data_IF_278677353142
#
_entry.id   IF_278677353142
#
_cell.length_a   1.000
_cell.length_b   1.000
_cell.length_c   1.000
_cell.angle_alpha   90.00
_cell.angle_beta   90.00
_cell.angle_gamma   90.00
#
_symmetry.space_group_name_H-M   'P 1'
#
loop_
_entity.id
_entity.type
_entity.pdbx_description
1 polymer ?
#
# COMPACT_ATOMS: atom_id res chain seq x y z
N UNK A 1 -17.31 32.18 -6.08
CA UNK A 1 -16.30 31.39 -5.81
C UNK A 1 -17.09 29.93 -6.27
N UNK A 2 -18.55 29.58 -6.71
CA UNK A 2 -18.52 28.23 -7.55
C UNK A 2 -18.37 28.49 -8.75
N UNK A 3 -18.81 29.52 -9.42
CA UNK A 3 -17.98 29.29 -11.31
C UNK A 3 -16.70 29.47 -11.04
N UNK A 4 -15.75 29.90 -10.27
CA UNK A 4 -14.35 29.41 -10.25
C UNK A 4 -13.87 27.59 -10.08
N UNK A 5 -14.34 27.27 -9.02
CA UNK A 5 -14.43 26.10 -8.80
C UNK A 5 -14.77 24.65 -9.81
N UNK A 6 -15.76 25.43 -10.54
CA UNK A 6 -16.25 24.30 -11.80
C UNK A 6 -15.70 24.44 -12.87
N UNK A 7 -15.01 25.63 -12.85
CA UNK A 7 -14.25 25.90 -14.51
C UNK A 7 -12.86 25.56 -13.75
N UNK A 8 -12.31 25.31 -12.58
CA UNK A 8 -11.54 24.21 -12.22
C UNK A 8 -11.32 22.89 -12.33
N UNK A 9 -12.35 22.30 -12.43
CA UNK A 9 -13.15 20.69 -12.47
C UNK A 9 -13.16 20.65 -13.98
N UNK A 10 -13.67 21.60 -14.69
CA UNK A 10 -14.42 21.56 -16.27
C UNK A 10 -13.01 21.28 -16.88
N UNK A 11 -11.73 22.24 -16.24
CA UNK A 11 -10.60 21.95 -17.33
C UNK A 11 -9.84 20.75 -16.87
N UNK A 12 -9.72 20.60 -15.44
CA UNK A 12 -9.28 19.40 -15.20
C UNK A 12 -9.67 18.28 -15.44
N UNK A 13 -11.01 17.94 -15.82
CA UNK A 13 -11.56 16.70 -16.27
C UNK A 13 -11.18 16.41 -17.85
N UNK A 14 -11.38 17.93 -19.15
CA UNK A 14 -10.93 17.92 -20.12
C UNK A 14 -9.56 17.19 -20.40
N UNK A 15 -8.73 17.71 -19.78
CA UNK A 15 -6.84 17.51 -19.63
C UNK A 15 -6.38 16.11 -19.52
N UNK A 16 -7.53 15.86 -18.27
CA UNK A 16 -7.62 13.85 -18.23
C UNK A 16 -7.81 13.33 -19.35
N UNK A 17 -9.37 13.43 -19.75
CA UNK A 17 -9.63 12.98 -21.23
C UNK A 17 -8.72 13.22 -22.33
N UNK A 18 -8.26 14.24 -22.82
CA UNK A 18 -7.08 14.19 -23.42
C UNK A 18 -5.93 13.53 -23.28
N UNK A 19 -5.37 13.42 -22.30
CA UNK A 19 -4.63 12.49 -21.70
C UNK A 19 -4.49 11.04 -22.19
N UNK A 20 -5.54 10.64 -21.46
CA UNK A 20 -5.89 8.75 -21.92
C UNK A 20 -5.91 9.08 -23.15
N UNK A 21 -6.74 9.81 -23.75
CA UNK A 21 -6.77 9.82 -25.42
C UNK A 21 -5.19 9.44 -26.25
N UNK A 22 -4.33 10.74 -26.14
CA UNK A 22 -2.86 10.20 -26.16
C UNK A 22 -2.38 9.16 -25.80
N UNK A 23 -2.46 8.72 -24.57
CA UNK A 23 -2.30 7.32 -23.71
C UNK A 23 -2.40 6.33 -24.98
N UNK A 24 -3.91 5.95 -24.90
CA UNK A 24 -4.34 5.30 -26.15
C UNK A 24 -3.63 5.24 -27.91
N UNK A 25 -3.69 6.38 -28.06
CA UNK A 25 -2.75 6.72 -29.45
C UNK A 25 -1.50 6.14 -29.46
N UNK A 26 -0.68 6.56 -28.38
CA UNK A 26 0.82 6.26 -28.32
C UNK A 26 0.62 5.14 -28.14
N UNK A 27 0.01 4.18 -27.32
CA UNK A 27 -0.09 2.45 -26.87
C UNK A 27 -0.45 1.59 -28.48
N UNK A 28 -1.58 2.48 -29.10
CA UNK A 28 -1.86 1.77 -30.48
C UNK A 28 -0.79 1.65 -31.73
N UNK A 29 0.09 3.11 -31.68
CA UNK A 29 1.49 2.78 -32.30
C UNK A 29 2.12 2.18 -32.05
N UNK A 30 2.25 1.89 -30.74
CA UNK A 30 3.66 0.75 -30.07
C UNK A 30 3.34 -0.46 -31.06
N UNK A 31 1.56 -0.45 -30.30
CA UNK A 31 1.46 -2.12 -31.24
C UNK A 31 1.32 -2.18 -32.02
N UNK A 32 1.03 -1.51 -33.42
CA UNK A 32 0.78 -1.97 -34.60
C UNK A 32 2.51 -1.43 -35.24
N UNK A 33 3.27 -0.60 -34.78
CA UNK A 33 4.94 -0.93 -35.12
C UNK A 33 5.68 -2.32 -34.63
N UNK A 34 5.26 -2.74 -33.86
CA UNK A 34 5.81 -3.94 -33.28
C UNK A 34 5.54 -5.20 -33.91
N UNK A 35 4.13 -4.89 -34.97
CA UNK A 35 4.18 -6.18 -35.72
C UNK A 35 5.02 -6.81 -36.68
N UNK A 36 5.19 -8.17 -36.73
CA UNK A 36 5.80 -8.27 -37.97
C UNK A 36 4.66 -8.36 -39.23
N UNK A 37 5.40 -8.41 -40.63
CA UNK A 37 4.56 -8.00 -41.45
C UNK A 37 3.68 -9.58 -41.95
N UNK A 38 2.40 -8.67 -42.27
CA UNK A 38 1.50 -9.64 -42.42
C UNK A 38 0.64 -10.56 -40.99
N UNK A 39 0.96 -9.86 -39.98
CA UNK A 39 0.56 -10.62 -38.88
C UNK A 39 -0.65 -9.49 -37.92
N UNK A 40 -1.15 -10.08 -36.78
CA UNK A 40 -1.23 -9.27 -35.91
C UNK A 40 -0.41 -8.97 -34.45
N UNK A 41 -0.41 -7.97 -33.89
CA UNK A 41 0.55 -7.21 -32.98
C UNK A 41 0.57 -8.77 -31.86
N UNK A 42 1.91 -9.39 -32.19
CA UNK A 42 2.28 -10.18 -30.56
C UNK A 42 1.41 -9.69 -29.29
N UNK A 43 2.30 -8.17 -28.98
CA UNK A 43 0.81 -7.42 -28.02
C UNK A 43 0.74 -6.25 -28.15
N UNK A 44 -0.29 -5.85 -27.68
CA UNK A 44 -1.62 -5.10 -28.00
C UNK A 44 -1.71 -4.84 -26.74
N UNK A 45 -0.93 -3.31 -26.12
CA UNK A 45 -1.04 -2.78 -24.55
C UNK A 45 -2.21 -1.67 -24.42
N UNK A 46 -2.58 -0.98 -25.66
CA UNK A 46 -3.52 -0.05 -25.65
C UNK A 46 -4.83 -0.50 -24.66
N UNK A 47 -5.65 -1.37 -24.82
CA UNK A 47 -6.87 -2.35 -24.42
C UNK A 47 -6.43 -1.84 -22.90
N UNK A 48 -5.34 -2.75 -22.47
CA UNK A 48 -4.92 -2.96 -20.95
C UNK A 48 -4.99 -2.15 -20.31
N UNK A 49 -3.66 -0.79 -21.31
CA UNK A 49 -3.43 0.25 -20.37
C UNK A 49 -4.54 1.01 -20.21
N UNK A 50 -5.71 1.31 -20.63
CA UNK A 50 -6.99 2.20 -20.91
C UNK A 50 -7.80 1.37 -19.97
N UNK A 51 -8.22 -0.05 -19.78
CA UNK A 51 -8.91 -0.66 -19.07
C UNK A 51 -8.46 0.06 -17.59
N UNK A 52 -6.79 -0.54 -17.34
CA UNK A 52 -6.43 0.05 -15.82
C UNK A 52 -6.40 1.20 -15.28
N UNK A 53 -6.63 2.00 -16.45
CA UNK A 53 -6.54 3.11 -15.95
C UNK A 53 -8.30 3.65 -15.56
N UNK A 54 -8.87 3.20 -16.23
CA UNK A 54 -10.29 3.42 -15.73
C UNK A 54 -10.64 2.63 -14.57
N UNK A 55 -9.77 1.88 -14.41
CA UNK A 55 -10.68 0.35 -12.70
C UNK A 55 -10.05 1.50 -11.73
N UNK A 56 -8.60 2.04 -11.95
CA UNK A 56 -7.98 2.80 -10.87
C UNK A 56 -8.32 4.00 -10.96
N UNK A 57 -8.94 4.63 -11.97
CA UNK A 57 -9.75 6.01 -11.60
C UNK A 57 -11.31 5.83 -12.28
N UNK A 58 -12.34 5.45 -11.94
CA UNK A 58 -13.89 5.61 -12.97
C UNK A 58 -13.89 6.51 -13.04
N UNK A 59 -13.82 7.99 -12.15
CA UNK A 59 -13.95 9.56 -12.81
C UNK A 59 -13.38 9.73 -13.90
N UNK A 60 -12.57 9.04 -14.69
CA UNK A 60 -12.18 9.29 -15.82
C UNK A 60 -12.96 8.99 -16.75
N UNK A 61 -13.99 8.24 -16.63
CA UNK A 61 -14.96 7.67 -18.03
C UNK A 61 -16.00 8.15 -18.34
N UNK A 62 -15.74 9.53 -18.74
CA UNK A 62 -16.53 10.44 -19.15
C UNK A 62 -16.99 10.21 -20.61
N UNK A 63 -17.97 11.11 -21.05
CA UNK A 63 -17.98 10.81 -22.52
C UNK A 63 -17.39 11.62 -23.35
N UNK A 64 -16.60 12.47 -22.72
CA UNK A 64 -15.35 12.94 -23.75
C UNK A 64 -14.22 11.86 -23.85
N UNK A 65 -13.85 11.58 -22.78
CA UNK A 65 -13.22 10.33 -22.84
C UNK A 65 -13.37 9.51 -23.40
N UNK A 66 -14.36 8.98 -23.49
CA UNK A 66 -14.84 7.95 -24.79
C UNK A 66 -14.45 8.73 -26.16
N UNK A 67 -14.77 9.31 -26.22
CA UNK A 67 -14.37 10.51 -27.99
C UNK A 67 -13.17 10.01 -27.82
N UNK A 68 -12.09 11.03 -26.57
CA UNK A 68 -10.79 11.23 -27.22
C UNK A 68 -10.24 9.47 -27.52
N UNK A 69 -10.82 8.71 -26.91
CA UNK A 69 -10.44 7.63 -27.20
C UNK A 69 -11.20 6.82 -28.39
N UNK A 70 -11.78 6.90 -29.18
CA UNK A 70 -12.04 6.14 -30.27
C UNK A 70 -11.62 6.88 -31.32
N UNK A 71 -11.44 8.44 -31.28
CA UNK A 71 -10.33 9.44 -32.36
C UNK A 71 -9.00 8.62 -31.59
N UNK A 72 -8.41 8.62 -30.78
CA UNK A 72 -6.95 7.67 -30.70
C UNK A 72 -7.05 6.34 -31.38
N UNK A 73 -7.70 6.05 -31.12
CA UNK A 73 -7.75 4.16 -31.81
C UNK A 73 -7.83 4.25 -33.34
N UNK A 74 -8.84 5.12 -33.61
CA UNK A 74 -8.80 5.13 -35.20
C UNK A 74 -7.94 5.70 -35.79
N UNK A 75 -7.35 6.78 -35.12
CA UNK A 75 -6.40 8.10 -35.62
C UNK A 75 -5.21 7.11 -35.95
N UNK A 76 -4.78 6.21 -34.82
CA UNK A 76 -3.59 5.48 -34.68
C UNK A 76 -3.72 4.89 -36.16
N UNK A 77 -4.65 3.58 -36.24
CA UNK A 77 -4.80 2.76 -37.71
C UNK A 77 -4.81 3.41 -38.69
N UNK A 78 -5.27 4.75 -38.87
CA UNK A 78 -5.27 5.02 -40.29
C UNK A 78 -4.30 5.87 -40.77
N UNK A 79 -3.42 6.32 -39.45
CA UNK A 79 -2.21 7.10 -39.42
C UNK A 79 -1.26 6.52 -40.42
N UNK A 80 -1.11 4.61 -39.41
CA UNK A 80 -0.23 3.49 -40.12
C UNK A 80 -0.99 3.16 -41.56
N UNK A 81 -2.19 3.74 -41.86
CA UNK A 81 -2.55 3.37 -43.79
C UNK A 81 -3.32 2.46 -43.87
N UNK A 82 -4.06 1.84 -42.36
CA UNK A 82 -5.58 0.88 -41.87
C UNK A 82 -6.34 1.59 -43.31
N UNK A 83 -6.90 0.02 -43.74
CA UNK A 83 -8.53 1.07 -44.48
C UNK A 83 -9.16 1.00 -43.60
N UNK A 84 -10.65 1.71 -44.07
CA UNK A 84 -11.44 2.08 -43.64
C UNK A 84 -12.48 0.75 -42.78
N UNK A 85 -12.57 -0.17 -43.56
CA UNK A 85 -13.34 -1.15 -43.03
C UNK A 85 -12.78 -1.70 -42.02
N UNK A 86 -11.24 -2.27 -42.05
CA UNK A 86 -10.85 -3.08 -40.93
C UNK A 86 -10.47 -2.34 -40.07
N UNK A 87 -10.37 -0.94 -40.18
CA UNK A 87 -10.12 -0.02 -38.97
C UNK A 87 -11.20 0.29 -38.10
N UNK A 88 -12.57 0.42 -38.95
CA UNK A 88 -13.70 0.56 -38.12
C UNK A 88 -14.08 -1.08 -37.57
N UNK A 89 -13.92 -2.02 -37.87
CA UNK A 89 -14.14 -3.52 -37.22
C UNK A 89 -13.49 -3.37 -35.89
N UNK A 90 -11.94 -3.55 -36.43
CA UNK A 90 -10.64 -3.48 -35.26
C UNK A 90 -11.03 -2.87 -34.00
N UNK A 91 -11.08 -1.64 -34.13
CA UNK A 91 -11.48 -0.45 -33.09
C UNK A 91 -12.48 -0.78 -32.79
N UNK A 92 -13.98 -1.21 -33.56
CA UNK A 92 -14.83 -1.66 -32.89
C UNK A 92 -15.05 -2.75 -31.47
N UNK A 93 -14.65 -4.14 -31.65
CA UNK A 93 -13.67 -4.99 -31.07
C UNK A 93 -13.10 -4.56 -29.78
N UNK A 94 -12.06 -3.30 -29.88
CA UNK A 94 -11.23 -2.80 -28.49
C UNK A 94 -12.69 -1.64 -28.12
N UNK A 95 -13.43 -1.62 -28.47
CA UNK A 95 -13.97 -0.39 -27.26
C UNK A 95 -15.07 -1.28 -26.69
N UNK A 96 -15.83 -2.10 -27.31
CA UNK A 96 -16.41 -2.92 -26.64
C UNK A 96 -15.81 -4.14 -25.49
N UNK A 97 -14.50 -4.76 -25.68
CA UNK A 97 -13.92 -4.76 -24.56
C UNK A 97 -13.78 -4.26 -23.61
N UNK A 98 -12.77 -3.05 -23.87
CA UNK A 98 -13.01 -1.95 -22.33
C UNK A 98 -13.62 -1.40 -21.76
N UNK A 99 -14.92 -1.39 -22.49
CA UNK A 99 -16.22 -0.64 -21.84
C UNK A 99 -17.03 -1.86 -21.05
N UNK A 100 -17.31 -2.94 -21.57
CA UNK A 100 -17.72 -4.16 -21.09
C UNK A 100 -17.29 -4.31 -19.60
N UNK A 101 -15.70 -4.27 -19.92
CA UNK A 101 -14.84 -4.42 -18.72
C UNK A 101 -15.03 -3.31 -18.03
N UNK A 102 -14.57 -2.04 -17.98
CA UNK A 102 -14.84 -1.03 -17.21
C UNK A 102 -16.62 -1.16 -16.15
N UNK A 103 -17.76 -1.35 -17.26
CA UNK A 103 -18.84 -1.47 -16.43
C UNK A 103 -19.03 -2.75 -15.66
N UNK A 104 -18.52 -3.68 -15.62
CA UNK A 104 -17.95 -5.29 -14.90
C UNK A 104 -17.74 -4.40 -13.64
N UNK A 105 -16.87 -4.13 -13.76
CA UNK A 105 -15.54 -3.71 -12.40
C UNK A 105 -15.98 -2.14 -11.66
N UNK A 106 -16.97 -1.36 -11.85
CA UNK A 106 -17.75 -0.41 -11.57
C UNK A 106 -18.17 -0.40 -10.40
N UNK A 107 -18.71 -1.37 -9.93
CA UNK A 107 -19.64 -2.15 -8.92
C UNK A 107 -18.30 -2.41 -7.56
N UNK A 108 -17.20 -2.29 -8.05
CA UNK A 108 -16.09 -3.06 -7.02
C UNK A 108 -15.38 -1.73 -5.93
N UNK A 109 -15.50 -2.15 -4.75
CA UNK A 109 -15.13 -1.56 -3.58
C UNK A 109 -13.71 -0.37 -3.68
N UNK A 110 -13.63 0.65 -3.71
CA UNK A 110 -12.62 1.88 -3.56
C UNK A 110 -11.30 0.87 -2.85
N UNK A 111 -11.27 0.43 -2.16
CA UNK A 111 -10.18 -0.57 -1.39
C UNK A 111 -9.53 -1.24 -2.51
N UNK A 112 -10.51 -2.00 -2.70
CA UNK A 112 -10.24 -3.54 -3.92
C UNK A 112 -9.51 -3.04 -4.80
N UNK A 113 -10.11 -1.61 -5.52
CA UNK A 113 -9.70 -1.28 -6.79
C UNK A 113 -7.92 -1.06 -6.83
N UNK A 114 -7.54 -1.71 -6.25
CA UNK A 114 -5.99 -1.17 -6.03
C UNK A 114 -4.99 -2.49 -6.24
N UNK A 115 -5.58 -3.68 -5.75
CA UNK A 115 -5.20 -5.01 -5.79
C UNK A 115 -4.09 -5.69 -4.25
N UNK A 116 -5.47 -4.59 -2.82
CA UNK A 116 -4.92 -4.47 -1.83
C UNK A 116 -5.38 -5.52 -1.22
N UNK A 117 -6.13 -6.94 -1.89
CA UNK A 117 -6.95 -7.81 -0.87
C UNK A 117 -6.57 -9.13 -1.95
N UNK A 118 -6.74 -10.28 -1.58
CA UNK A 118 -7.37 -11.36 -2.44
C UNK A 118 -8.39 -11.18 -3.22
N UNK A 119 -9.44 -10.65 -2.93
CA UNK A 119 -10.73 -10.84 -3.55
C UNK A 119 -10.78 -9.12 -4.43
N UNK A 120 -9.43 -8.68 -4.50
CA UNK A 120 -9.15 -7.65 -5.68
C UNK A 120 -8.87 -8.44 -6.74
N UNK A 121 -8.01 -9.92 -6.54
CA UNK A 121 -7.64 -10.49 -7.57
C UNK A 121 -8.64 -11.56 -8.24
N UNK A 122 -9.56 -11.71 -7.76
CA UNK A 122 -10.66 -12.45 -8.38
C UNK A 122 -11.91 -11.26 -8.87
N UNK A 123 -11.86 -10.18 -8.64
CA UNK A 123 -12.33 -9.30 -9.36
C UNK A 123 -11.93 -9.04 -10.62
N UNK A 124 -10.18 -8.87 -10.44
CA UNK A 124 -9.31 -8.40 -11.77
C UNK A 124 -9.72 -9.25 -12.78
N UNK A 125 -9.74 -10.97 -12.68
CA UNK A 125 -9.78 -12.44 -13.39
C UNK A 125 -11.63 -12.14 -14.27
N UNK A 126 -12.40 -11.67 -13.12
CA UNK A 126 -13.68 -12.06 -13.39
C UNK A 126 -13.67 -10.86 -14.66
N UNK A 127 -13.56 -9.66 -13.98
CA UNK A 127 -14.02 -8.38 -15.18
C UNK A 127 -12.73 -8.29 -16.06
N UNK A 128 -12.08 -9.14 -16.45
CA UNK A 128 -10.75 -8.98 -17.62
C UNK A 128 -11.09 -10.33 -18.45
N UNK A 129 -11.82 -11.03 -17.84
CA UNK A 129 -12.45 -12.57 -19.01
C UNK A 129 -13.92 -11.62 -19.40
N UNK A 130 -14.15 -11.30 -18.49
CA UNK A 130 -15.86 -10.26 -19.28
C UNK A 130 -14.96 -9.50 -20.36
N UNK A 131 -14.55 -8.64 -20.40
CA UNK A 131 -13.45 -8.02 -21.40
C UNK A 131 -13.23 -8.52 -22.90
N UNK A 132 -12.06 -9.48 -22.11
CA UNK A 132 -11.59 -10.43 -23.76
C UNK A 132 -12.41 -11.01 -23.99
N UNK A 133 -14.06 -11.33 -23.57
CA UNK A 133 -14.60 -12.07 -23.81
C UNK A 133 -15.66 -11.16 -25.11
N UNK A 134 -15.59 -10.45 -24.93
CA UNK A 134 -16.62 -9.25 -25.57
C UNK A 134 -16.30 -8.72 -26.21
N UNK A 135 -14.67 -8.85 -26.14
CA UNK A 135 -13.84 -7.65 -27.57
C UNK A 135 -14.07 -9.41 -28.51
N UNK A 136 -13.63 -10.87 -28.29
CA UNK A 136 -13.97 -11.21 -29.06
C UNK A 136 -14.75 -12.08 -29.28
N UNK A 137 -16.04 -11.81 -29.27
CA UNK A 137 -17.28 -11.53 -29.93
C UNK A 137 -17.28 -10.80 -31.05
N UNK A 138 -16.64 -9.59 -31.23
CA UNK A 138 -16.75 -8.43 -32.32
C UNK A 138 -15.55 -8.64 -33.21
N UNK A 139 -14.22 -9.64 -32.15
CA UNK A 139 -12.91 -10.12 -33.28
C UNK A 139 -13.79 -11.00 -33.97
N UNK A 140 -14.40 -12.24 -33.39
CA UNK A 140 -14.89 -13.41 -34.29
C UNK A 140 -15.73 -12.67 -35.59
N UNK A 141 -16.32 -11.47 -35.57
CA UNK A 141 -17.13 -11.19 -36.82
C UNK A 141 -15.84 -10.81 -37.29
N UNK A 142 -15.29 -9.78 -36.58
CA UNK A 142 -14.23 -9.26 -37.71
C UNK A 142 -13.82 -10.55 -38.32
N UNK A 143 -12.99 -11.69 -37.48
CA UNK A 143 -11.84 -12.52 -38.52
C UNK A 143 -12.95 -13.17 -39.56
N UNK A 144 -14.68 -13.57 -39.48
CA UNK A 144 -15.31 -13.42 -40.86
C UNK A 144 -15.21 -12.81 -41.68
N UNK A 145 -15.76 -11.48 -41.45
CA UNK A 145 -16.03 -10.26 -42.51
C UNK A 145 -14.66 -10.43 -43.22
N UNK A 146 -13.78 -9.72 -42.48
CA UNK A 146 -12.15 -9.00 -42.85
C UNK A 146 -11.17 -9.90 -43.43
N UNK A 147 -11.13 -11.45 -43.06
CA UNK A 147 -10.14 -12.46 -43.31
C UNK A 147 -11.16 -13.53 -43.88
N UNK A 148 -12.30 -13.74 -44.26
CA UNK A 148 -13.01 -15.18 -44.62
C UNK A 148 -12.75 -15.89 -43.46
N UNK A 149 -12.38 -15.75 -42.58
CA UNK A 149 -11.53 -16.99 -41.46
C UNK A 149 -13.31 -17.76 -40.46
N UNK A 150 -12.99 -18.62 -39.90
CA UNK A 150 -14.07 -19.00 -38.72
C UNK A 150 -14.43 -18.12 -37.97
N UNK A 151 -16.12 -17.93 -37.27
CA UNK A 151 -15.82 -17.42 -36.60
C UNK A 151 -15.14 -17.95 -34.78
N UNK A 152 -15.12 -19.03 -34.62
CA UNK A 152 -14.40 -19.67 -33.34
C UNK A 152 -12.91 -19.18 -33.41
N UNK A 153 -12.07 -19.52 -34.80
CA UNK A 153 -10.85 -18.65 -34.59
C UNK A 153 -10.14 -17.74 -34.74
N UNK A 154 -11.45 -16.91 -34.63
CA UNK A 154 -11.07 -15.36 -34.54
C UNK A 154 -11.76 -15.23 -33.13
N UNK A 155 -12.80 -15.76 -32.92
CA UNK A 155 -13.15 -15.49 -31.25
C UNK A 155 -12.08 -16.03 -30.27
N UNK A 156 -11.94 -17.07 -30.41
CA UNK A 156 -10.42 -17.89 -29.91
C UNK A 156 -9.02 -16.73 -29.76
N UNK A 157 -8.78 -16.90 -30.83
CA UNK A 157 -7.11 -15.80 -31.04
C UNK A 157 -7.46 -14.34 -30.44
N UNK A 158 -8.74 -13.70 -30.22
CA UNK A 158 -8.91 -12.54 -29.97
C UNK A 158 -9.16 -12.54 -28.32
N UNK A 159 -9.38 -13.93 -27.59
CA UNK A 159 -10.09 -14.10 -26.24
C UNK A 159 -8.27 -14.07 -25.23
N UNK A 160 -7.66 -14.84 -26.13
CA UNK A 160 -6.58 -15.65 -25.15
C UNK A 160 -5.56 -13.86 -25.62
N UNK A 161 -5.48 -13.59 -26.62
CA UNK A 161 -4.58 -12.25 -26.69
C UNK A 161 -5.09 -10.73 -25.91
N UNK A 162 -6.49 -10.76 -25.62
CA UNK A 162 -6.75 -9.64 -25.18
C UNK A 162 -6.56 -10.37 -23.57
N UNK A 163 -6.93 -11.71 -23.07
CA UNK A 163 -6.77 -11.92 -21.67
C UNK A 163 -5.24 -11.74 -20.95
N UNK A 164 -3.91 -12.16 -21.72
CA UNK A 164 -2.87 -12.30 -21.32
C UNK A 164 -2.68 -10.57 -21.33
N UNK A 165 -3.03 -9.81 -22.61
CA UNK A 165 -2.68 -8.67 -22.50
C UNK A 165 -3.25 -7.68 -21.28
N UNK A 166 -4.41 -7.96 -20.67
CA UNK A 166 -5.00 -7.62 -19.28
C UNK A 166 -4.63 -8.15 -18.18
N UNK A 167 -3.89 -9.58 -17.91
CA UNK A 167 -3.30 -9.96 -17.06
C UNK A 167 -1.76 -9.71 -16.73
N UNK A 168 -1.12 -8.89 -17.88
CA UNK A 168 0.05 -8.46 -17.94
C UNK A 168 -0.01 -6.98 -17.19
N UNK A 169 -1.01 -6.08 -17.85
CA UNK A 169 -0.71 -4.59 -17.95
C UNK A 169 -1.91 -4.38 -16.80
N UNK A 170 -2.72 -4.76 -16.78
CA UNK A 170 -3.83 -4.28 -16.00
C UNK A 170 -3.30 -4.44 -14.08
N UNK A 171 -3.13 -5.49 -13.58
CA UNK A 171 -2.02 -5.66 -12.60
C UNK A 171 -0.89 -4.04 -11.90
N UNK A 172 -0.13 -3.89 -13.59
CA UNK A 172 0.50 -3.00 -13.32
C UNK A 172 0.43 -1.56 -12.97
N UNK A 173 -1.05 -1.20 -13.69
CA UNK A 173 -1.57 -0.07 -13.89
C UNK A 173 -2.21 0.25 -12.76
N UNK A 174 -2.76 -0.82 -11.95
CA UNK A 174 -3.97 -0.73 -10.49
C UNK A 174 -2.82 -0.62 -9.57
N UNK A 175 -1.55 -1.25 -9.81
CA UNK A 175 -0.55 -1.02 -8.51
C UNK A 175 0.36 0.51 -8.37
N UNK A 176 0.41 1.14 -9.69
CA UNK A 176 1.52 1.97 -9.79
C UNK A 176 1.94 3.04 -8.57
N UNK A 177 2.84 3.23 -8.17
CA UNK A 177 2.76 4.08 -6.97
C UNK A 177 2.57 5.35 -6.97
N UNK A 178 2.32 6.31 -6.14
CA UNK A 178 1.97 7.89 -6.41
C UNK A 178 3.09 8.48 -6.83
N UNK A 179 2.91 9.12 -7.79
CA UNK A 179 3.82 10.08 -8.00
C UNK A 179 4.42 11.60 -7.59
N UNK A 180 3.69 11.81 -6.21
CA UNK A 180 3.62 12.64 -5.21
C UNK A 180 5.27 12.90 -4.72
N UNK A 181 6.09 13.82 -4.47
CA UNK A 181 7.27 13.54 -3.83
C UNK A 181 6.79 13.40 -2.15
N UNK A 182 5.77 13.88 -2.09
CA UNK A 182 5.40 14.07 -0.11
C UNK A 182 4.77 13.22 0.16
N UNK A 183 4.61 11.91 -0.77
CA UNK A 183 4.01 10.25 -0.32
C UNK A 183 5.37 9.63 -0.46
N UNK A 184 6.27 10.04 -0.77
CA UNK A 184 7.83 9.50 -0.76
C UNK A 184 8.86 9.23 -0.02
N UNK A 185 8.66 8.17 1.50
CA UNK A 185 10.08 7.77 2.46
C UNK A 185 11.34 7.65 1.88
N UNK A 186 12.20 8.33 1.46
CA UNK A 186 13.81 7.77 1.08
C UNK A 186 13.87 5.92 1.54
N UNK A 187 13.46 5.84 3.19
CA UNK A 187 13.65 4.92 3.89
C UNK A 187 13.74 3.59 2.84
N UNK A 188 11.84 3.85 2.92
CA UNK A 188 11.23 3.01 2.38
C UNK A 188 11.38 2.51 1.30
N UNK A 189 11.64 3.50 0.06
CA UNK A 189 12.22 3.26 -1.31
C UNK A 189 13.57 2.57 -1.41
N UNK A 190 14.65 2.73 -0.47
CA UNK A 190 15.80 2.00 -0.50
C UNK A 190 15.97 0.61 0.15
N UNK A 191 14.79 0.47 0.83
CA UNK A 191 14.35 -0.79 1.72
C UNK A 191 13.86 -1.82 0.41
N UNK A 192 12.80 -1.24 -0.12
CA UNK A 192 12.33 -1.64 -1.31
C UNK A 192 12.95 -2.34 -2.60
N UNK A 193 13.75 -1.52 -2.67
CA UNK A 193 15.68 -1.55 -4.04
C UNK A 193 15.64 -2.80 -4.00
N UNK A 194 16.54 -2.75 -2.60
CA UNK A 194 17.48 -3.77 -2.16
C UNK A 194 16.37 -5.05 -1.44
N UNK A 195 15.25 -5.02 -1.18
CA UNK A 195 14.61 -6.80 -1.39
C UNK A 195 14.07 -6.59 -2.59
N UNK A 196 14.42 -6.19 -3.64
CA UNK A 196 14.02 -6.12 -5.47
C UNK A 196 15.34 -7.18 -6.18
N UNK A 197 16.49 -6.56 -5.11
CA UNK A 197 17.76 -7.58 -5.90
C UNK A 197 17.67 -8.85 -6.26
N UNK A 198 17.62 -9.45 -5.34
CA UNK A 198 17.22 -11.04 -5.49
C UNK A 198 16.33 -11.28 -6.16
N UNK A 199 14.75 -10.99 -6.26
CA UNK A 199 14.41 -11.63 -7.49
C UNK A 199 14.35 -11.19 -8.88
N UNK A 200 14.98 -9.88 -9.05
CA UNK A 200 15.21 -9.68 -10.25
C UNK A 200 16.39 -10.05 -11.03
N UNK A 201 17.57 -10.41 -10.17
CA UNK A 201 18.53 -11.28 -10.30
C UNK A 201 17.78 -12.44 -10.60
N UNK A 202 17.28 -13.37 -9.95
CA UNK A 202 16.81 -14.56 -10.44
C UNK A 202 15.75 -14.54 -11.34
N UNK A 203 15.19 -13.57 -11.60
CA UNK A 203 13.91 -13.43 -12.94
C UNK A 203 15.17 -13.35 -14.19
N UNK A 204 16.46 -12.63 -13.94
CA UNK A 204 17.26 -12.43 -15.45
C UNK A 204 17.63 -13.72 -15.50
N UNK A 205 17.94 -14.51 -14.78
CA UNK A 205 18.57 -15.94 -14.79
C UNK A 205 17.53 -16.84 -15.35
N UNK A 206 16.36 -16.85 -14.92
CA UNK A 206 15.28 -17.40 -15.49
C UNK A 206 14.83 -17.56 -16.76
N UNK A 207 14.97 -16.00 -17.56
CA UNK A 207 15.09 -15.57 -18.27
C UNK A 207 15.53 -16.08 -19.79
N UNK A 208 17.02 -16.17 -19.01
CA UNK A 208 18.39 -16.24 -19.67
C UNK A 208 18.15 -18.23 -20.03
N UNK A 209 17.75 -18.90 -18.94
CA UNK A 209 17.51 -20.37 -19.06
C UNK A 209 16.21 -20.82 -20.20
N UNK A 210 15.15 -19.98 -20.04
CA UNK A 210 13.90 -19.85 -21.14
C UNK A 210 14.45 -19.77 -22.16
N UNK A 211 15.24 -18.98 -22.66
CA UNK A 211 16.01 -18.82 -24.10
C UNK A 211 16.72 -19.78 -24.58
N UNK A 212 17.98 -21.12 -23.24
CA UNK A 212 18.95 -21.35 -23.84
C UNK A 212 18.15 -22.53 -23.96
N UNK A 213 17.37 -22.95 -22.83
CA UNK A 213 16.52 -24.71 -22.96
C UNK A 213 15.61 -24.85 -23.91
N UNK A 214 14.32 -23.65 -23.73
CA UNK A 214 13.48 -23.37 -25.05
C UNK A 214 12.59 -24.66 -24.45
N UNK A 215 11.30 -24.82 -25.38
CA UNK A 215 10.29 -26.19 -25.20
C UNK A 215 9.31 -25.75 -24.64
N UNK A 216 8.25 -26.19 -24.22
CA UNK A 216 6.61 -25.55 -23.40
C UNK A 216 7.05 -25.87 -21.91
N UNK A 217 7.61 -26.45 -21.33
CA UNK A 217 8.03 -26.53 -20.00
C UNK A 217 9.03 -25.22 -19.34
N UNK A 218 9.35 -24.28 -19.96
CA UNK A 218 10.53 -23.25 -20.03
C UNK A 218 9.29 -22.17 -19.69
N UNK A 219 8.11 -22.12 -19.63
CA UNK A 219 7.21 -21.16 -19.42
C UNK A 219 7.05 -21.39 -17.65
N UNK A 220 7.38 -22.45 -17.23
CA UNK A 220 7.11 -22.56 -15.76
C UNK A 220 8.69 -21.84 -15.04
N UNK A 221 9.50 -21.62 -15.28
CA UNK A 221 10.88 -21.22 -14.97
C UNK A 221 11.01 -20.02 -14.76
N UNK A 222 10.21 -18.85 -15.04
CA UNK A 222 9.91 -17.61 -13.95
C UNK A 222 9.61 -17.90 -12.65
N UNK A 223 8.43 -18.90 -12.63
CA UNK A 223 7.82 -19.24 -11.20
C UNK A 223 8.93 -18.92 -9.96
N UNK A 224 9.63 -18.94 -9.99
CA UNK A 224 10.79 -19.13 -8.45
C UNK A 224 11.08 -17.69 -8.48
N UNK A 225 11.47 -16.63 -9.62
CA UNK A 225 11.46 -15.17 -9.09
C UNK A 225 9.98 -14.62 -9.01
N UNK A 226 9.40 -15.32 -9.61
CA UNK A 226 8.16 -14.32 -9.47
C UNK A 226 7.20 -14.55 -8.27
N UNK A 227 7.44 -15.85 -7.49
CA UNK A 227 7.05 -15.91 -5.89
C UNK A 227 7.87 -15.25 -5.20
N UNK A 228 9.22 -15.25 -5.46
CA UNK A 228 10.48 -14.84 -4.70
C UNK A 228 10.20 -13.33 -4.51
N UNK A 229 9.74 -12.65 -5.36
CA UNK A 229 9.38 -11.04 -5.85
C UNK A 229 7.97 -11.43 -4.69
N UNK A 230 7.06 -11.93 -4.79
CA UNK A 230 5.98 -11.92 -3.72
C UNK A 230 5.77 -11.82 -2.46
N UNK A 231 7.02 -12.99 -2.02
CA UNK A 231 7.31 -12.79 -0.57
C UNK A 231 8.21 -11.60 -0.32
N UNK A 232 8.93 -11.27 -1.09
CA UNK A 232 10.24 -9.97 -0.15
C UNK A 232 9.40 -8.74 -0.54
N UNK A 233 9.09 -8.55 -1.65
CA UNK A 233 8.47 -7.06 -2.08
C UNK A 233 7.14 -6.75 -1.80
N UNK A 234 7.03 -5.83 -3.40
CA UNK A 234 5.20 -5.63 -2.70
C UNK A 234 4.82 -5.71 -4.21
N UNK A 235 3.01 -5.58 -4.23
CA UNK A 235 2.32 -5.89 -5.47
C UNK A 235 3.05 -4.89 -6.50
N UNK A 236 3.16 -4.15 -6.56
CA UNK A 236 3.86 -3.63 -7.90
C UNK A 236 4.77 -4.37 -8.36
N UNK A 237 6.21 -4.42 -7.49
CA UNK A 237 7.14 -4.65 -7.87
C UNK A 237 7.11 -5.93 -8.48
N UNK A 238 6.55 -7.01 -7.74
CA UNK A 238 5.26 -8.47 -8.32
C UNK A 238 5.09 -8.40 -9.97
N UNK A 239 3.84 -7.41 -9.85
CA UNK A 239 3.98 -6.93 -11.20
C UNK A 239 4.63 -6.51 -12.25
N UNK A 240 5.62 -5.51 -11.70
CA UNK A 240 6.63 -4.98 -12.79
C UNK A 240 7.22 -6.24 -13.61
N UNK A 241 7.91 -7.60 -12.55
CA UNK A 241 8.96 -8.51 -13.10
C UNK A 241 7.48 -9.56 -13.47
N UNK A 242 6.19 -9.77 -13.07
CA UNK A 242 5.56 -10.60 -13.86
C UNK A 242 5.29 -10.64 -15.36
N UNK A 243 5.31 -8.81 -15.05
CA UNK A 243 5.35 -8.26 -17.36
C UNK A 243 6.00 -8.39 -17.81
N UNK A 244 7.33 -8.37 -17.43
CA UNK A 244 8.44 -8.38 -18.01
C UNK A 244 8.71 -10.03 -18.54
N UNK A 245 8.45 -11.23 -17.58
CA UNK A 245 8.66 -12.31 -17.74
C UNK A 245 7.34 -12.77 -18.69
N UNK A 246 6.00 -12.36 -18.41
CA UNK A 246 5.32 -12.41 -19.44
C UNK A 246 5.33 -12.09 -21.13
N UNK A 247 5.78 -10.83 -21.17
CA UNK A 247 6.99 -10.05 -22.39
C UNK A 247 7.26 -11.08 -23.08
N UNK A 248 8.59 -11.30 -22.14
CA UNK A 248 9.53 -11.92 -22.79
C UNK A 248 8.96 -13.43 -23.19
N UNK A 249 8.04 -14.34 -22.71
CA UNK A 249 7.47 -15.54 -23.16
C UNK A 249 7.23 -15.49 -24.00
N UNK A 250 6.09 -14.35 -24.61
CA UNK A 250 5.66 -14.00 -25.74
C UNK A 250 5.97 -13.58 -27.27
N UNK A 251 7.46 -12.95 -26.90
CA UNK A 251 8.41 -13.08 -27.52
C UNK A 251 9.11 -14.54 -27.90
N UNK A 252 9.57 -15.28 -26.95
CA UNK A 252 9.62 -16.64 -27.38
C UNK A 252 8.70 -17.32 -27.56
N UNK A 253 7.80 -17.48 -28.12
CA UNK A 253 6.73 -17.78 -28.20
C UNK A 253 6.21 -17.94 -30.07
N UNK A 254 6.61 -16.31 -30.33
CA UNK A 254 6.44 -15.86 -31.16
C UNK A 254 7.59 -16.30 -32.27
N UNK A 255 8.95 -16.75 -31.68
CA UNK A 255 10.02 -16.64 -32.44
C UNK A 255 10.58 -18.31 -32.88
N UNK A 256 9.33 -18.45 -32.11
CA UNK A 256 9.17 -20.59 -31.83
C UNK A 256 10.59 -21.24 -31.31
N UNK A 257 10.92 -20.64 -30.44
CA UNK A 257 11.86 -20.97 -29.33
C UNK A 257 11.47 -21.84 -28.48
N UNK A 258 10.06 -21.99 -28.14
CA UNK A 258 9.39 -22.95 -27.03
C UNK A 258 8.99 -23.68 -28.31
N UNK A 259 8.72 -24.54 -29.58
CA UNK A 259 8.72 -25.18 -30.46
C UNK A 259 7.34 -25.51 -30.43
N UNK A 260 6.20 -24.19 -29.99
CA UNK A 260 5.00 -24.37 -30.21
C UNK A 260 4.43 -23.20 -31.03
N UNK A 261 4.97 -22.53 -31.74
CA UNK A 261 4.81 -22.10 -33.39
C UNK A 261 4.25 -23.29 -34.22
N UNK A 262 2.76 -23.19 -34.80
CA UNK A 262 2.54 -23.95 -35.72
C UNK A 262 2.10 -23.03 -36.85
N UNK A 263 2.28 -23.20 -37.88
CA UNK A 263 1.92 -22.23 -39.07
C UNK A 263 -0.06 -21.82 -39.09
N UNK A 264 -0.47 -21.13 -38.32
CA UNK A 264 -1.68 -20.48 -38.99
C UNK A 264 -2.46 -20.31 -37.13
N UNK A 265 -3.48 -20.23 -37.08
CA UNK A 265 -4.47 -19.84 -36.22
C UNK A 265 -4.57 -21.09 -35.47
N UNK A 266 -3.53 -21.81 -34.45
CA UNK A 266 -3.80 -23.19 -33.84
C UNK A 266 -4.62 -23.18 -32.07
N UNK A 267 -5.41 -24.06 -31.92
CA UNK A 267 -5.40 -23.85 -30.35
C UNK A 267 -4.30 -24.25 -29.35
N UNK A 268 -3.17 -24.21 -30.00
CA UNK A 268 -2.02 -24.52 -28.95
C UNK A 268 -1.64 -22.80 -28.74
N UNK A 269 -1.40 -22.50 -29.75
CA UNK A 269 -0.81 -21.08 -29.24
C UNK A 269 -2.24 -19.91 -28.46
N UNK A 270 -3.51 -20.08 -28.91
CA UNK A 270 -4.05 -19.86 -27.52
C UNK A 270 -3.85 -20.45 -26.16
N UNK A 271 -4.31 -21.73 -26.36
CA UNK A 271 -3.81 -22.46 -25.12
C UNK A 271 -2.26 -22.00 -24.39
N UNK A 272 -1.01 -21.67 -24.74
CA UNK A 272 -0.31 -20.82 -24.14
C UNK A 272 0.00 -19.76 -23.43
N UNK A 273 -1.23 -18.90 -24.10
CA UNK A 273 -1.09 -17.48 -23.68
C UNK A 273 -2.37 -17.49 -22.53
N UNK A 274 -3.71 -18.17 -22.59
CA UNK A 274 -4.24 -18.37 -21.48
C UNK A 274 -3.63 -19.10 -20.61
N UNK A 275 -2.55 -19.89 -20.82
CA UNK A 275 -1.87 -20.63 -19.54
C UNK A 275 -0.69 -19.38 -18.79
N UNK A 276 -0.02 -18.68 -19.74
CA UNK A 276 0.63 -17.42 -19.24
C UNK A 276 0.04 -16.74 -18.29
N UNK A 277 -1.84 -15.91 -18.51
CA UNK A 277 -2.08 -15.59 -18.22
C UNK A 277 -2.49 -16.06 -16.88
N UNK A 278 -2.84 -17.14 -16.67
CA UNK A 278 -3.22 -17.73 -15.17
C UNK A 278 -1.99 -18.10 -14.60
N UNK A 279 -0.90 -17.94 -15.30
CA UNK A 279 0.89 -18.31 -14.05
C UNK A 279 1.15 -16.71 -14.39
N UNK A 280 0.48 -15.33 -14.46
CA UNK A 280 0.55 -14.40 -13.78
C UNK A 280 -0.27 -14.15 -12.60
N UNK A 281 -1.16 -14.56 -12.70
CA UNK A 281 -2.11 -14.31 -11.53
C UNK A 281 -1.83 -15.07 -10.20
N UNK A 282 -1.29 -15.95 -10.73
CA UNK A 282 -0.66 -16.90 -9.16
C UNK A 282 0.49 -15.78 -8.54
N UNK A 283 1.68 -15.50 -8.61
CA UNK A 283 2.78 -14.65 -7.74
C UNK A 283 1.80 -13.28 -7.71
N UNK A 284 1.14 -12.51 -8.44
CA UNK A 284 -0.09 -11.22 -7.65
C UNK A 284 -1.14 -12.03 -6.75
N UNK A 285 -1.23 -12.75 -6.66
CA UNK A 285 -2.17 -12.96 -5.75
C UNK A 285 -1.44 -13.63 -4.78
N UNK A 286 -0.38 -14.51 -4.68
CA UNK A 286 0.65 -14.61 -3.41
C UNK A 286 1.26 -12.86 -2.63
N UNK A 287 1.55 -12.19 -3.52
CA UNK A 287 1.46 -10.97 -2.92
C UNK A 287 0.48 -10.19 -2.14
N UNK A 288 -0.80 -10.00 -2.94
CA UNK A 288 -1.80 -9.81 -2.03
C UNK A 288 -2.30 -10.30 -0.95
N UNK A 289 -1.82 -11.78 -0.23
CA UNK A 289 -2.10 -12.63 0.41
C UNK A 289 -1.41 -12.23 1.79
N UNK A 290 -0.05 -12.10 0.84
CA UNK A 290 1.40 -11.03 1.70
C UNK A 290 0.68 -9.92 2.58
N UNK A 291 0.76 -9.27 1.88
CA UNK A 291 0.11 -7.91 1.55
C UNK A 291 -0.91 -7.99 2.76
N UNK A 292 -1.83 -8.36 3.05
CA UNK A 292 -3.27 -8.61 3.79
C UNK A 292 -2.69 -9.72 5.04
N UNK A 293 -2.12 -10.09 5.18
CA UNK A 293 -1.15 -10.77 6.14
C UNK A 293 -0.31 -9.79 6.88
N UNK A 294 0.55 -9.33 6.39
CA UNK A 294 1.26 -8.05 7.06
C UNK A 294 0.74 -6.95 7.66
N UNK A 295 -0.48 -6.34 7.41
CA UNK A 295 -1.30 -5.47 7.69
C UNK A 295 -2.23 -6.08 9.11
N UNK A 296 -2.83 -7.66 8.92
CA UNK A 296 -3.39 -8.27 10.05
C UNK A 296 -2.58 -8.19 11.32
N UNK A 297 -1.37 -8.91 10.95
CA UNK A 297 0.01 -8.61 11.87
C UNK A 297 0.54 -7.52 12.06
N UNK A 298 0.32 -6.42 11.62
CA UNK A 298 0.56 -5.13 12.27
C UNK A 298 -0.45 -4.31 13.12
N UNK A 299 -2.10 -4.52 12.77
CA UNK A 299 -3.15 -4.54 13.50
C UNK A 299 -3.19 -5.05 15.12
N UNK A 300 -2.64 -6.80 14.98
CA UNK A 300 -2.60 -7.29 16.35
C UNK A 300 -1.84 -6.93 17.03
N UNK A 301 -0.22 -6.62 16.37
CA UNK A 301 1.11 -5.92 17.11
C UNK A 301 0.63 -4.81 17.66
N UNK A 302 0.09 -3.71 16.54
CA UNK A 302 -1.19 -2.39 17.41
C UNK A 302 -1.33 -2.61 19.08
N UNK A 303 -2.41 -3.40 18.61
CA UNK A 303 -3.61 -3.81 19.87
C UNK A 303 -2.59 -4.12 20.66
N UNK A 304 -1.73 -5.17 20.88
CA UNK A 304 -1.16 -6.22 22.25
C UNK A 304 -0.11 -4.75 22.51
N UNK A 305 0.38 -3.79 21.91
CA UNK A 305 1.94 -2.75 22.30
C UNK A 305 1.10 -1.62 22.61
N UNK A 306 -0.40 -1.06 22.67
CA UNK A 306 -0.63 0.38 22.26
C UNK A 306 -2.12 -0.17 22.71
N UNK A 307 -2.54 1.03 23.58
CA UNK A 307 -3.68 1.16 24.30
C UNK A 307 -4.28 1.91 23.53
N UNK A 308 -6.09 1.51 23.09
CA UNK A 308 -7.24 1.29 22.06
C UNK A 308 -7.31 2.74 22.40
N UNK A 309 -7.13 3.54 23.68
CA UNK A 309 -8.24 4.39 23.99
C UNK A 309 -7.15 5.77 23.32
N UNK A 310 -6.15 5.79 24.52
CA UNK A 310 -4.87 6.52 24.34
C UNK A 310 -3.61 7.02 23.33
N UNK A 311 -3.90 5.91 22.77
CA UNK A 311 -2.44 5.15 21.98
C UNK A 311 -1.05 5.23 22.42
N UNK A 312 -1.13 5.14 23.69
CA UNK A 312 0.32 5.11 24.44
C UNK A 312 0.57 3.67 24.47
N UNK A 313 1.51 3.28 24.66
CA UNK A 313 2.13 1.81 24.55
C UNK A 313 1.66 1.32 26.03
N UNK A 314 1.30 -0.12 26.13
CA UNK A 314 0.47 -1.06 27.14
C UNK A 314 1.61 -0.99 28.16
N UNK A 315 1.58 -1.44 29.14
CA UNK A 315 2.54 -1.85 30.28
C UNK A 315 3.35 -3.01 30.04
N UNK A 316 3.30 -3.76 29.29
CA UNK A 316 3.75 -4.67 29.07
C UNK A 316 5.35 -4.36 27.91
N UNK A 317 4.63 -3.96 27.08
CA UNK A 317 5.76 -3.20 26.13
C UNK A 317 6.39 -2.24 26.31
N UNK A 318 5.59 -1.51 27.04
CA UNK A 318 6.76 -0.68 27.95
C UNK A 318 8.07 -1.15 28.76
N UNK A 319 7.45 -2.03 29.68
CA UNK A 319 8.66 -2.96 30.48
C UNK A 319 9.76 -3.44 29.57
N UNK A 320 8.98 -4.03 28.25
CA UNK A 320 10.32 -4.81 27.48
C UNK A 320 10.98 -3.98 26.90
N UNK A 321 10.39 -2.78 26.12
CA UNK A 321 11.42 -2.07 25.74
C UNK A 321 12.27 -1.37 26.62
N UNK A 322 11.57 -0.31 27.97
CA UNK A 322 12.31 -0.20 28.43
C UNK A 322 13.69 -0.55 29.35
N UNK A 323 13.16 -2.03 29.55
CA UNK A 323 14.54 -2.71 30.33
C UNK A 323 15.97 -2.96 28.96
N UNK A 324 15.53 -2.23 27.84
CA UNK A 324 16.35 -2.39 26.70
C UNK A 324 17.11 -1.35 26.90
N UNK A 325 16.55 -0.13 27.17
CA UNK A 325 17.16 1.33 27.26
C UNK A 325 17.90 1.20 28.63
N UNK A 326 17.54 0.68 29.74
CA UNK A 326 17.92 0.84 30.87
C UNK A 326 19.69 0.04 30.82
N UNK A 327 19.65 -0.95 29.85
CA UNK A 327 20.55 -1.69 29.68
C UNK A 327 20.72 -3.09 30.86
N UNK A 328 19.45 -3.27 31.13
CA UNK A 328 19.32 -4.23 32.15
C UNK A 328 19.63 -5.94 31.52
N UNK A 329 19.18 -5.57 30.04
CA UNK A 329 19.11 -7.33 28.81
C UNK A 329 20.42 -7.01 28.47
N UNK A 330 20.99 -5.92 28.38
CA UNK A 330 22.61 -5.99 28.10
C UNK A 330 23.32 -5.17 28.44
N UNK A 331 24.12 -5.69 29.61
CA UNK A 331 24.66 -4.45 30.58
C UNK A 331 26.40 -4.01 29.69
N UNK A 332 26.58 -4.84 28.49
CA UNK A 332 28.03 -3.68 27.37
C UNK A 332 27.04 -3.26 26.79
N UNK A 333 26.25 -2.67 26.52
CA UNK A 333 25.81 -1.38 26.27
C UNK A 333 25.24 -0.25 26.85
N UNK A 334 25.66 -0.27 28.26
CA UNK A 334 25.31 0.58 29.24
C UNK A 334 26.27 1.87 28.40
N UNK A 335 25.40 2.90 28.07
CA UNK A 335 26.08 3.90 27.69
C UNK A 335 26.76 5.33 28.58
N UNK A 336 26.85 5.16 30.23
CA UNK A 336 27.07 5.53 31.10
C UNK A 336 26.10 6.89 31.12
N UNK A 337 24.81 6.79 30.59
CA UNK A 337 23.73 8.13 30.43
C UNK A 337 23.04 8.27 31.57
N UNK A 338 22.18 8.90 31.89
CA UNK A 338 20.97 9.72 32.95
C UNK A 338 19.54 8.72 32.12
N UNK A 339 19.14 7.99 33.16
CA UNK A 339 17.87 7.97 32.58
C UNK A 339 16.57 8.08 33.64
N UNK A 340 15.66 8.54 33.58
CA UNK A 340 14.64 9.41 34.30
C UNK A 340 13.25 8.99 33.77
N UNK A 341 12.71 8.32 34.69
CA UNK A 341 10.92 7.83 34.81
C UNK A 341 10.51 9.06 35.36
N UNK A 342 8.90 9.32 34.62
CA UNK A 342 8.15 10.09 35.24
C UNK A 342 7.16 8.91 35.32
N UNK A 343 6.55 8.98 36.52
CA UNK A 343 5.08 8.37 36.57
C UNK A 343 4.08 9.83 37.09
N UNK A 344 2.65 9.07 36.38
CA UNK A 344 1.88 10.42 36.43
C UNK A 344 0.65 9.86 36.42
N UNK A 345 -0.24 10.59 37.16
CA UNK A 345 -1.63 9.96 37.37
C UNK A 345 -2.36 11.32 37.55
N UNK A 346 -4.09 10.84 37.10
CA UNK A 346 -4.53 12.09 36.79
C UNK A 346 -5.38 12.65 37.48
N UNK A 347 -5.31 13.82 38.41
CA UNK A 347 -6.18 13.86 40.07
C UNK A 347 -7.50 13.77 39.63
N UNK A 348 -7.84 12.88 40.81
CA UNK A 348 -9.79 13.74 41.05
C UNK A 348 -10.16 12.65 39.47
N UNK A 349 -9.67 12.02 38.98
CA UNK A 349 -10.30 11.71 37.56
C UNK A 349 -11.59 10.76 38.00
N UNK A 350 -11.89 10.03 38.95
CA UNK A 350 -12.93 9.16 39.15
C UNK A 350 -14.45 10.52 39.51
N UNK A 351 -14.04 11.20 39.94
CA UNK A 351 -14.87 12.52 39.80
C UNK A 351 -15.54 12.59 38.96
N UNK A 352 -14.70 12.90 37.65
CA UNK A 352 -14.77 13.48 36.43
C UNK A 352 -16.01 12.32 35.92
N UNK A 353 -15.69 10.95 35.73
CA UNK A 353 -16.54 10.00 35.68
C UNK A 353 -17.74 10.32 36.31
N UNK A 354 -17.88 10.16 37.67
CA UNK A 354 -19.16 10.30 38.18
C UNK A 354 -19.91 11.65 37.59
N UNK A 355 -19.28 12.20 37.64
CA UNK A 355 -20.33 13.50 37.51
C UNK A 355 -20.56 14.16 36.29
N UNK A 356 -19.73 13.33 34.84
CA UNK A 356 -20.03 13.82 33.31
C UNK A 356 -19.46 12.42 33.27
N UNK A 357 -19.85 11.13 33.33
CA UNK A 357 -20.09 10.39 32.97
C UNK A 357 -19.04 9.54 31.83
N UNK A 358 -18.53 8.65 31.73
CA UNK A 358 -17.10 7.43 31.45
C UNK A 358 -16.98 8.52 29.30
N UNK A 359 -17.90 9.06 28.89
CA UNK A 359 -17.23 9.59 28.15
C UNK A 359 -16.40 10.57 27.81
N UNK A 360 -16.56 11.47 29.05
CA UNK A 360 -16.08 12.70 29.33
C UNK A 360 -14.45 12.08 30.19
N UNK A 361 -14.21 11.28 30.57
CA UNK A 361 -13.36 10.51 31.23
C UNK A 361 -12.31 10.26 30.49
N UNK A 362 -12.91 9.38 29.24
CA UNK A 362 -12.02 8.85 28.03
C UNK A 362 -11.65 10.39 27.23
N UNK A 363 -12.57 11.37 27.15
CA UNK A 363 -11.75 12.53 26.52
C UNK A 363 -10.76 12.96 27.24
N UNK A 364 -10.90 13.42 28.63
CA UNK A 364 -9.98 13.42 29.39
C UNK A 364 -8.34 12.81 29.36
N UNK A 365 -8.62 11.35 29.17
CA UNK A 365 -7.15 10.46 28.68
C UNK A 365 -7.13 10.80 27.51
N UNK A 366 -7.56 11.13 26.73
CA UNK A 366 -7.00 11.23 25.25
C UNK A 366 -6.43 12.79 25.28
N UNK A 367 -7.06 13.44 25.83
CA UNK A 367 -6.84 14.79 25.60
C UNK A 367 -5.17 15.41 26.54
N UNK A 368 -5.00 14.16 27.58
CA UNK A 368 -3.89 14.06 28.48
C UNK A 368 -3.15 13.49 28.13
N UNK A 369 -3.04 12.41 27.49
CA UNK A 369 -1.86 11.65 26.18
C UNK A 369 -1.40 12.48 25.00
N UNK A 370 -2.56 13.79 24.39
CA UNK A 370 -1.72 13.94 23.34
C UNK A 370 -0.83 15.47 23.82
N UNK A 371 -1.34 15.80 25.12
CA UNK A 371 -0.51 16.58 26.00
C UNK A 371 0.73 16.71 26.16
N UNK A 372 0.73 14.91 26.44
CA UNK A 372 2.10 14.80 26.88
C UNK A 372 2.86 14.17 25.81
N UNK A 373 2.75 13.75 24.85
CA UNK A 373 3.11 14.01 23.21
C UNK A 373 3.44 14.99 22.70
N UNK A 374 2.71 16.21 22.88
CA UNK A 374 3.66 17.78 22.37
C UNK A 374 4.33 18.14 23.08
N UNK A 375 4.50 17.59 24.27
CA UNK A 375 5.72 17.52 25.08
C UNK A 375 7.06 16.83 25.38
N UNK A 376 6.95 15.38 24.16
CA UNK A 376 8.21 14.47 24.01
C UNK A 376 8.49 14.53 22.90
N UNK A 377 9.99 14.20 23.12
CA UNK A 377 10.85 13.91 21.93
C UNK A 377 10.00 12.28 21.22
N UNK A 378 10.19 11.58 20.47
CA UNK A 378 9.70 10.37 19.52
C UNK A 378 10.92 9.43 20.18
N UNK A 379 11.85 10.05 20.55
CA UNK A 379 12.86 8.84 21.35
C UNK A 379 12.67 8.39 22.79
N UNK A 380 11.49 9.21 23.50
CA UNK A 380 11.53 8.76 24.91
C UNK A 380 9.92 7.30 24.50
N UNK A 381 10.12 6.89 25.81
CA UNK A 381 9.08 6.15 25.78
C UNK A 381 7.69 6.57 26.51
N UNK A 382 6.79 6.22 25.98
CA UNK A 382 5.11 6.76 26.96
C UNK A 382 4.14 5.59 26.91
N UNK A 383 4.06 5.24 28.05
CA UNK A 383 2.53 4.63 28.24
C UNK A 383 1.57 4.74 29.72
N UNK A 384 0.64 4.06 29.05
CA UNK A 384 -0.70 4.00 30.61
C UNK A 384 -0.52 2.26 30.74
N UNK A 385 -0.20 2.54 31.91
CA UNK A 385 0.04 1.20 32.91
C UNK A 385 -1.29 0.75 33.24
N UNK A 386 -2.44 1.74 33.75
CA UNK A 386 -3.78 1.25 33.88
C UNK A 386 -4.72 2.19 34.35
N UNK A 387 -6.32 2.50 33.96
CA UNK A 387 -6.80 3.48 34.77
C UNK A 387 -6.24 4.93 34.23
N UNK A 388 -6.56 5.97 35.16
CA UNK A 388 -5.43 7.11 35.10
C UNK A 388 -4.16 7.25 35.25
N UNK A 389 -3.54 6.29 34.92
CA UNK A 389 -2.28 5.91 35.16
C UNK A 389 -1.03 5.67 33.94
N UNK A 390 -0.38 6.93 34.25
CA UNK A 390 0.64 7.08 32.73
C UNK A 390 2.07 7.01 33.15
N UNK A 391 3.37 6.67 32.36
CA UNK A 391 4.32 6.31 32.57
C UNK A 391 5.59 6.82 31.07
N UNK A 392 6.52 7.79 32.13
CA UNK A 392 7.28 7.98 30.43
C UNK A 392 8.39 7.59 31.06
N UNK A 393 8.98 6.79 29.80
CA UNK A 393 10.70 6.75 30.00
C UNK A 393 11.71 7.76 29.11
N UNK A 394 12.30 8.32 29.78
CA UNK A 394 13.64 9.19 29.08
C UNK A 394 15.15 9.24 29.33
N UNK A 395 15.56 8.16 28.15
CA UNK A 395 17.09 8.11 27.96
C UNK A 395 17.79 8.86 27.79
N UNK A 396 18.71 9.41 28.77
CA UNK A 396 19.79 10.45 28.54
C UNK A 396 19.27 11.98 29.25
N UNK A 397 18.47 12.03 30.02
CA UNK A 397 17.59 12.87 29.99
C UNK A 397 18.21 13.40 32.03
N UNK A 398 18.76 14.01 32.91
CA UNK A 398 19.09 14.26 33.65
C UNK A 398 18.32 14.37 34.59
N UNK A 399 18.26 14.21 35.83
CA UNK A 399 16.75 14.78 36.94
C UNK A 399 16.33 16.16 36.64
N UNK A 400 17.45 17.59 36.11
CA UNK A 400 16.73 18.49 36.54
C UNK A 400 15.93 18.63 34.76
N UNK A 401 16.48 18.13 33.80
CA UNK A 401 15.73 18.03 32.32
C UNK A 401 14.33 17.52 32.54
N UNK A 402 14.71 16.37 33.20
CA UNK A 402 12.97 15.67 33.28
C UNK A 402 11.87 16.31 34.35
N UNK A 403 12.35 16.98 35.66
CA UNK A 403 11.75 17.59 36.51
C UNK A 403 10.63 19.09 35.23
N UNK A 404 11.99 19.62 34.36
CA UNK A 404 11.63 20.20 33.82
C UNK A 404 10.37 20.12 32.83
N UNK A 405 10.59 19.10 32.38
CA UNK A 405 9.90 18.18 31.09
C UNK A 405 8.16 17.95 32.06
N UNK A 406 8.38 17.85 33.19
CA UNK A 406 7.21 17.06 34.32
C UNK A 406 6.81 18.27 34.29
N UNK A 407 7.06 19.36 35.14
CA UNK A 407 6.52 20.69 35.32
C UNK A 407 5.61 21.26 33.70
N UNK A 408 6.35 20.99 32.41
CA UNK A 408 5.88 21.99 31.14
C UNK A 408 4.33 20.97 30.95
N UNK A 409 4.54 19.07 31.44
CA UNK A 409 3.44 18.77 31.06
C UNK A 409 1.98 18.65 31.86
N UNK A 410 2.64 19.04 32.96
CA UNK A 410 1.85 19.50 34.52
C UNK A 410 1.13 21.02 34.26
N UNK A 411 1.72 21.24 33.94
CA UNK A 411 1.07 23.26 33.50
C UNK A 411 0.11 23.07 32.53
N UNK A 412 0.69 22.15 31.41
CA UNK A 412 -0.32 22.31 30.13
C UNK A 412 -1.58 21.55 30.25
N UNK A 413 -1.58 19.87 30.72
CA UNK A 413 -2.68 19.62 31.56
C UNK A 413 -3.42 20.80 32.47
N UNK A 414 -3.45 20.95 32.83
CA UNK A 414 -4.00 22.22 34.20
C UNK A 414 -4.43 23.04 33.26
N UNK A 415 -4.11 23.83 32.22
CA UNK A 415 -4.85 24.31 31.18
C UNK A 415 -5.71 24.23 30.39
N UNK A 416 -5.69 22.86 29.89
CA UNK A 416 -6.18 22.49 28.75
C UNK A 416 -6.83 21.80 29.72
N UNK A 417 -7.28 21.06 30.41
CA UNK A 417 -8.19 20.76 31.42
C UNK A 417 -9.07 21.73 31.49
N UNK A 418 -8.80 22.59 32.14
CA UNK A 418 -9.77 24.08 32.77
C UNK A 418 -10.48 24.94 31.95
N UNK A 419 -9.47 24.46 30.10
CA UNK A 419 -10.39 25.14 29.19
C UNK A 419 -11.58 24.21 28.48
N UNK A 420 -11.38 23.43 28.67
CA UNK A 420 -12.64 22.22 28.36
C UNK A 420 -13.32 21.64 29.41
N UNK A 421 -13.23 21.50 30.75
CA UNK A 421 -14.04 21.22 31.47
C UNK A 421 -14.55 21.67 32.57
N UNK A 422 -13.81 23.50 32.49
CA UNK A 422 -13.71 23.98 33.79
C UNK A 422 -12.99 23.87 35.40
N UNK A 423 -13.62 23.79 35.71
CA UNK A 423 -13.72 23.38 37.14
C UNK A 423 -13.20 22.01 37.46
N UNK A 424 -13.85 20.99 36.67
CA UNK A 424 -13.97 19.67 37.16
C UNK A 424 -12.88 18.87 36.62
N UNK A 425 -11.94 19.80 35.50
CA UNK A 425 -10.92 19.66 34.60
C UNK A 425 -10.09 19.07 35.83
N UNK A 426 -9.30 17.40 35.51
CA UNK A 426 -8.14 16.97 36.60
C UNK A 426 -7.25 17.59 36.02
N UNK A 427 -6.26 17.88 36.86
CA UNK A 427 -5.29 18.54 37.29
C UNK A 427 -4.39 16.90 37.17
N UNK A 428 -2.40 17.09 37.02
CA UNK A 428 -2.13 15.86 37.19
C UNK A 428 -1.08 15.57 38.18
N UNK A 429 -0.73 14.62 39.32
CA UNK A 429 0.51 14.68 40.21
C UNK A 429 1.88 13.82 39.34
N UNK A 430 2.74 14.58 39.21
CA UNK A 430 3.86 13.95 39.09
C UNK A 430 5.03 13.44 39.69
N UNK A 431 5.69 12.22 39.61
CA UNK A 431 6.71 11.39 40.49
C UNK A 431 7.85 11.42 39.29
N UNK A 432 9.06 12.21 39.64
CA UNK A 432 10.27 11.93 39.01
C UNK A 432 11.43 11.54 39.73
N UNK A 433 11.88 9.96 38.98
CA UNK A 433 13.02 9.44 39.51
C UNK A 433 14.11 9.37 38.33
N UNK A 434 15.27 9.52 38.65
CA UNK A 434 16.55 9.68 38.31
C UNK A 434 17.70 8.81 38.26
N UNK A 435 17.98 7.78 37.54
CA UNK A 435 19.44 7.15 37.66
C UNK A 435 20.73 8.02 37.40
N UNK A 436 21.42 8.97 37.98
CA UNK A 436 22.20 9.73 37.56
C UNK A 436 23.48 9.04 36.56
N UNK A 437 23.92 8.00 37.05
CA UNK A 437 25.09 7.16 36.05
C UNK A 437 24.44 6.32 35.09
N UNK A 438 22.79 5.81 35.12
CA UNK A 438 22.39 5.29 34.47
C UNK A 438 22.64 3.78 35.41
N UNK A 439 22.30 2.40 34.68
CA UNK A 439 22.51 1.11 35.03
C UNK A 439 21.17 0.75 36.49
N UNK A 440 20.84 1.65 36.48
CA UNK A 440 19.15 0.96 37.59
C UNK A 440 18.44 0.09 36.91
N UNK A 441 18.14 -0.94 36.99
CA UNK A 441 17.19 -1.69 36.87
C UNK A 441 15.36 -0.79 36.35
N UNK A 442 14.83 -0.82 35.60
CA UNK A 442 13.70 0.06 35.15
C UNK A 442 13.05 -0.23 36.17
N UNK A 443 12.20 -1.53 36.63
CA UNK A 443 11.47 -1.89 38.16
C UNK A 443 12.00 -0.59 39.13
N UNK A 444 13.46 -0.63 39.22
CA UNK A 444 13.58 0.57 40.48
C UNK A 444 13.35 2.17 40.37
N UNK A 445 13.65 2.26 38.90
CA UNK A 445 13.25 3.47 39.01
C UNK A 445 11.97 3.71 38.63
N UNK A 446 11.06 3.00 38.45
CA UNK A 446 9.75 2.81 38.07
C UNK A 446 8.99 2.97 39.93
N UNK A 447 9.80 1.96 40.59
CA UNK A 447 9.18 1.89 42.23
C UNK A 447 9.54 3.23 42.50
N UNK A 448 10.68 3.81 42.48
CA UNK A 448 11.36 5.42 43.46
C UNK A 448 10.41 6.45 42.22
N UNK A 449 9.89 6.13 41.61
CA UNK A 449 8.83 7.44 40.37
C UNK A 449 7.64 7.22 41.09
N UNK A 450 7.19 6.10 41.18
CA UNK A 450 5.92 5.78 42.21
C UNK A 450 5.83 6.61 43.52
N UNK A 451 7.10 6.15 44.05
CA UNK A 451 7.14 6.93 45.71
C UNK A 451 6.90 8.33 45.39
N UNK A 452 8.33 8.77 44.84
CA UNK A 452 7.52 10.48 44.33
C UNK A 452 6.37 10.53 44.04
N UNK A 453 5.59 10.01 43.03
CA UNK A 453 4.30 10.55 42.77
C UNK A 453 3.12 10.33 44.22
N UNK A 454 3.36 9.31 44.86
CA UNK A 454 3.19 9.44 46.35
C UNK A 454 3.11 10.32 47.21
N UNK A 455 4.43 10.86 47.28
CA UNK A 455 4.83 12.14 48.19
C UNK A 455 4.23 13.22 47.25
N UNK A 456 3.98 13.34 45.81
CA UNK A 456 3.38 14.67 45.15
C UNK A 456 1.68 14.41 45.73
N UNK A 457 0.89 12.79 46.03
CA UNK A 457 -0.36 13.00 45.67
C UNK A 457 -0.59 13.56 47.46
N UNK A 458 0.33 12.77 48.27
CA UNK A 458 0.18 13.35 49.50
C UNK A 458 0.10 15.40 49.84
N UNK A 459 1.13 15.51 49.48
CA UNK A 459 1.37 17.36 49.50
C UNK A 459 0.41 17.98 48.47
N UNK A 460 -0.81 17.37 48.87
CA UNK A 460 -2.23 18.26 48.14
C UNK A 460 -2.14 18.41 46.31
N UNK A 461 -2.02 17.43 45.59
CA UNK A 461 -1.22 16.97 44.46
C UNK A 461 -1.05 18.36 43.30
N UNK A 462 -1.69 18.68 41.99
CA UNK A 462 -1.41 18.84 41.05
C UNK A 462 0.33 19.67 41.29
N UNK A 463 1.40 18.58 41.29
CA UNK A 463 2.94 18.83 41.57
C UNK A 463 3.76 18.27 41.34
N UNK A 464 5.05 18.06 40.80
CA UNK A 464 6.01 16.92 40.54
C UNK A 464 7.02 17.29 41.84
N UNK A 465 7.28 15.82 42.07
CA UNK A 465 8.28 15.42 43.02
C UNK A 465 9.18 14.39 42.61
N UNK A 466 10.57 14.72 43.10
CA UNK A 466 11.57 14.40 42.55
C UNK A 466 12.70 13.69 43.43
N UNK A 467 13.50 12.18 42.40
CA UNK A 467 13.65 11.50 43.97
C UNK A 467 14.71 11.06 42.70
N UNK A 468 16.17 10.57 43.26
CA UNK A 468 17.69 10.39 42.81
C UNK A 468 17.43 8.65 43.42
N UNK A 469 17.38 7.87 42.20
CA UNK A 469 17.95 6.33 42.73
C UNK A 469 19.17 6.08 43.77
N UNK A 470 18.68 5.52 44.65
CA UNK A 470 19.73 5.12 45.40
C UNK A 470 19.83 6.69 46.41
N UNK A 471 18.98 7.16 46.61
CA UNK A 471 18.94 8.70 47.85
C UNK A 471 17.93 7.70 48.62
N UNK A 472 17.21 6.62 48.83
CA UNK A 472 16.02 6.52 49.66
C UNK A 472 16.85 5.86 51.33
N UNK A 473 16.94 7.25 51.96
CA UNK A 473 16.83 6.79 53.64
C UNK A 473 18.11 6.37 53.92
#
# INVERSE_FOLDING_TARGET
MVSTVEKSLSSSAVRRALLVGVVVFVSCLVGILSRLPGTLAVFWPANALLLGILFRSPRSATLLTWICVVVGYVGADLITGGAWESTMWLNAANIVGVASGFYAFRWVDGEDRRLNSIESVGYLVATTVVAASMAALVGGIANRVLFGGQWWDGWLLWFSSEFVNYMTIVPLVLTFPSLRRADRDPKAVAALLRRSVVPTALLAVCIILEWVIGGAGAIAFAMPALVTAALLTNVFVTSVLTAVSTAWTLVLTADGHLGLSSEGVSPVSASVQIGLSLLAVAPIAVACVILERRRALEALTQAVTHDDLTGALRRDEFLRRGGSVTGATEPRRHSGRPVSVLMMDLDHFKMVNDNLGHRAGDTALVSFADQVRRNLDDKHLFARLGGEEFVVLMAGVDLAGATETAEMIRRAQAESSSAVLGELGPTVSIGVACSPAGGADLTQLVDCADEALYRAKKLDRNRTVSLTVGQAK
#
